data_IF_423821891906
#
_entry.id   IF_423821891906
#
_cell.length_a   1.000
_cell.length_b   1.000
_cell.length_c   1.000
_cell.angle_alpha   90.00
_cell.angle_beta   90.00
_cell.angle_gamma   90.00
#
_symmetry.space_group_name_H-M   'P 1'
#
loop_
_entity.id
_entity.type
_entity.pdbx_description
1 polymer ?
#
# COMPACT_ATOMS: atom_id res chain seq x y z
N UNK A 1 33.86 25.16 -27.38
CA UNK A 1 32.49 25.52 -27.28
C UNK A 1 31.73 24.33 -27.57
N UNK A 2 32.68 22.73 -28.61
CA UNK A 2 31.83 21.83 -28.77
C UNK A 2 31.74 20.98 -27.34
N UNK A 3 32.61 20.65 -26.62
CA UNK A 3 32.82 20.46 -25.27
C UNK A 3 31.39 20.53 -24.40
N UNK A 4 31.36 21.84 -24.40
CA UNK A 4 30.14 22.47 -23.93
C UNK A 4 28.98 21.66 -24.32
N UNK A 5 28.55 21.50 -25.87
CA UNK A 5 27.09 20.92 -25.66
C UNK A 5 26.88 19.17 -25.73
N UNK A 6 28.52 18.67 -25.84
CA UNK A 6 28.64 17.22 -25.27
C UNK A 6 27.98 16.94 -24.02
N UNK A 7 28.33 17.66 -22.98
CA UNK A 7 28.16 17.71 -21.34
C UNK A 7 26.58 18.23 -21.58
N UNK A 8 26.09 18.84 -22.04
CA UNK A 8 24.39 19.35 -21.67
C UNK A 8 23.82 17.66 -22.54
N UNK A 9 24.24 17.69 -23.21
CA UNK A 9 23.75 16.15 -24.28
C UNK A 9 24.10 14.96 -23.06
N UNK A 10 24.87 14.88 -22.86
CA UNK A 10 24.99 13.61 -21.52
C UNK A 10 24.74 13.98 -20.06
N UNK A 11 24.13 15.02 -19.70
CA UNK A 11 23.22 15.56 -18.80
C UNK A 11 21.60 15.22 -19.23
N UNK A 12 21.32 15.67 -20.11
CA UNK A 12 19.90 15.45 -20.72
C UNK A 12 19.71 13.76 -20.67
N UNK A 13 21.36 13.13 -21.23
CA UNK A 13 20.66 11.73 -21.16
C UNK A 13 20.52 11.07 -19.77
N UNK A 14 21.35 11.12 -18.87
CA UNK A 14 21.71 11.34 -17.78
C UNK A 14 20.57 11.60 -17.03
N UNK A 15 19.65 11.87 -17.14
CA UNK A 15 18.13 12.83 -16.38
C UNK A 15 17.44 12.02 -17.16
N UNK A 16 16.89 11.73 -18.41
CA UNK A 16 16.16 10.61 -19.28
C UNK A 16 16.56 9.34 -18.64
N UNK A 17 17.35 8.54 -18.20
CA UNK A 17 18.25 7.13 -17.96
C UNK A 17 17.37 7.44 -16.47
N UNK A 18 17.33 8.18 -15.76
CA UNK A 18 17.53 8.23 -14.31
C UNK A 18 15.67 8.24 -13.85
N UNK A 19 15.19 9.28 -15.16
CA UNK A 19 13.56 9.10 -14.89
C UNK A 19 13.14 7.53 -15.35
N UNK A 20 13.70 7.15 -16.48
CA UNK A 20 13.34 6.17 -17.23
C UNK A 20 13.73 4.78 -16.25
N UNK A 21 14.94 4.85 -15.52
CA UNK A 21 15.18 3.53 -14.27
C UNK A 21 13.93 3.35 -13.43
N UNK A 22 12.92 4.12 -13.46
CA UNK A 22 11.61 3.63 -12.10
C UNK A 22 10.71 2.62 -13.00
N UNK A 23 11.10 3.04 -14.32
CA UNK A 23 10.09 1.97 -15.11
C UNK A 23 10.30 0.46 -15.59
N UNK A 24 12.12 0.12 -15.47
CA UNK A 24 13.02 -0.68 -16.08
C UNK A 24 12.89 -1.89 -14.60
N UNK A 25 12.35 -1.59 -13.66
CA UNK A 25 12.01 -2.75 -12.46
C UNK A 25 11.65 -3.62 -13.06
N UNK A 26 12.07 -5.43 -12.72
CA UNK A 26 11.75 -6.34 -13.58
C UNK A 26 10.00 -6.49 -13.67
N UNK A 27 9.35 -6.45 -14.64
CA UNK A 27 7.91 -6.17 -14.26
C UNK A 27 7.31 -7.39 -13.05
N UNK A 28 7.02 -7.08 -12.32
CA UNK A 28 6.63 -8.26 -11.46
C UNK A 28 5.63 -9.05 -11.92
N UNK A 29 5.71 -9.96 -12.82
CA UNK A 29 4.25 -10.91 -12.67
C UNK A 29 3.88 -11.48 -11.94
N UNK A 30 2.61 -11.42 -11.90
CA UNK A 30 1.81 -11.72 -10.51
C UNK A 30 0.38 -13.12 -11.15
N UNK A 31 0.69 -13.97 -10.20
CA UNK A 31 -0.18 -15.45 -10.24
C UNK A 31 -1.20 -14.80 -9.67
N UNK A 32 -2.26 -16.12 -10.66
CA UNK A 32 -3.24 -16.35 -10.18
C UNK A 32 -3.69 -16.84 -8.87
N UNK A 33 -4.82 -16.07 -7.78
CA UNK A 33 -4.44 -17.00 -6.24
C UNK A 33 -3.95 -15.49 -5.56
N UNK A 34 -3.15 -15.00 -5.95
CA UNK A 34 -2.11 -13.96 -5.13
C UNK A 34 -3.36 -12.79 -4.70
N UNK A 35 -3.09 -11.99 -3.52
CA UNK A 35 -3.98 -11.25 -3.06
C UNK A 35 -3.28 -9.52 -3.37
N UNK A 36 -4.80 -8.71 -4.19
CA UNK A 36 -4.10 -7.69 -4.08
C UNK A 36 -5.37 -6.66 -4.15
N UNK A 37 -4.50 -5.33 -3.67
CA UNK A 37 -5.64 -3.67 -3.31
C UNK A 37 -5.69 -3.37 -4.53
N UNK A 38 -7.07 -2.81 -4.85
CA UNK A 38 -7.18 -1.74 -5.97
C UNK A 38 -7.38 -0.66 -5.58
N UNK A 39 -6.85 -0.05 -6.52
CA UNK A 39 -6.41 2.33 -6.53
C UNK A 39 -7.27 2.22 -6.84
N UNK A 40 -8.42 2.98 -5.18
CA UNK A 40 -9.49 3.47 -5.14
C UNK A 40 -10.23 4.79 -6.17
N UNK A 41 -8.98 5.65 -7.05
CA UNK A 41 -8.87 6.50 -7.30
C UNK A 41 -9.62 6.57 -8.79
N UNK A 42 -10.51 5.76 -9.24
CA UNK A 42 -11.58 5.92 -10.26
C UNK A 42 -12.58 4.91 -10.14
N UNK A 43 -12.93 4.53 -8.88
CA UNK A 43 -14.11 3.37 -8.13
C UNK A 43 -14.64 4.33 -7.23
N UNK A 44 -15.97 5.00 -7.84
CA UNK A 44 -16.95 5.13 -6.97
C UNK A 44 -17.29 4.06 -5.84
N UNK A 45 -17.46 4.73 -4.18
CA UNK A 45 -17.84 3.66 -3.40
C UNK A 45 -19.08 4.31 -2.76
N UNK A 46 -19.76 3.96 -1.76
CA UNK A 46 -20.99 4.18 -1.08
C UNK A 46 -20.11 5.71 0.01
N UNK A 47 -19.22 6.21 0.29
CA UNK A 47 -18.42 6.90 0.72
C UNK A 47 -19.23 8.57 0.26
N UNK A 48 -19.70 9.45 1.44
CA UNK A 48 -20.13 10.52 0.25
C UNK A 48 -19.19 11.54 -0.37
N UNK A 49 -18.06 11.56 0.72
CA UNK A 49 -16.93 12.28 0.27
C UNK A 49 -15.38 11.00 -0.26
N UNK A 50 -15.46 11.84 -1.48
CA UNK A 50 -13.77 11.30 -1.74
C UNK A 50 -12.84 11.19 -1.09
N UNK A 51 -12.13 12.46 -0.27
CA UNK A 51 -11.27 12.39 0.35
C UNK A 51 -11.19 11.97 1.95
N UNK A 52 -12.19 11.18 2.23
CA UNK A 52 -12.07 10.21 3.46
C UNK A 52 -12.42 8.64 2.90
N UNK A 53 -12.73 8.39 1.53
CA UNK A 53 -12.52 7.40 0.54
C UNK A 53 -11.02 5.96 1.11
N UNK A 54 -11.53 5.54 0.88
CA UNK A 54 -10.32 4.05 1.39
C UNK A 54 -9.97 4.55 -0.01
N UNK A 55 -8.15 5.40 0.33
CA UNK A 55 -6.67 4.90 -1.38
C UNK A 55 -7.05 3.74 -1.98
N UNK A 56 -7.05 2.44 -0.94
CA UNK A 56 -6.71 1.29 -1.69
C UNK A 56 -8.17 0.28 -1.28
N UNK A 57 -8.39 -0.34 -2.12
CA UNK A 57 -9.94 -0.77 -2.01
C UNK A 57 -9.73 -2.31 -2.13
N UNK A 58 -10.17 -3.53 -0.97
CA UNK A 58 -10.25 -4.67 -0.70
C UNK A 58 -8.29 -5.36 -0.82
N UNK A 59 -8.65 -6.81 0.06
CA UNK A 59 -7.77 -7.38 -1.01
C UNK A 59 -8.52 -8.37 -1.85
N UNK A 60 -8.22 -8.13 -3.21
CA UNK A 60 -9.18 -9.47 -4.39
C UNK A 60 -7.86 -10.33 -4.70
N UNK A 61 -8.92 -11.35 -5.54
CA UNK A 61 -7.86 -12.38 -5.80
C UNK A 61 -8.05 -11.96 -7.22
N UNK A 62 -6.34 -12.45 -7.40
CA UNK A 62 -6.58 -12.69 -9.29
C UNK A 62 -6.55 -13.80 -9.72
N UNK A 63 -8.02 -13.83 -10.59
CA UNK A 63 -8.42 -15.41 -10.93
C UNK A 63 -7.88 -15.78 -12.11
N UNK A 64 -7.52 -14.77 -13.26
CA UNK A 64 -6.76 -15.25 -14.56
C UNK A 64 -6.06 -13.83 -15.39
N UNK A 65 -4.42 -14.24 -15.91
CA UNK A 65 -3.67 -13.14 -16.24
C UNK A 65 -4.12 -12.81 -17.84
N UNK A 66 -5.14 -11.77 -18.44
CA UNK A 66 -5.51 -11.80 -19.50
C UNK A 66 -4.05 -11.21 -20.64
N UNK A 67 -3.59 -10.88 -20.10
CA UNK A 67 -2.18 -10.30 -20.75
C UNK A 67 -1.20 -9.77 -19.63
N UNK A 68 0.05 -9.38 -20.23
CA UNK A 68 1.65 -8.71 -19.45
C UNK A 68 1.11 -7.95 -18.38
N UNK A 69 -0.24 -7.35 -19.04
CA UNK A 69 -0.28 -5.83 -17.97
C UNK A 69 -1.51 -5.80 -17.55
N UNK A 70 -2.56 -6.44 -17.70
CA UNK A 70 -4.06 -6.85 -17.26
C UNK A 70 -4.45 -7.89 -16.77
N UNK A 71 -5.31 -8.00 -15.78
CA UNK A 71 -5.36 -9.15 -14.91
C UNK A 71 -7.24 -8.99 -14.37
N UNK A 72 -7.58 -10.23 -14.58
CA UNK A 72 -8.65 -10.07 -13.99
C UNK A 72 -9.28 -10.41 -12.44
N UNK A 73 -10.18 -9.47 -12.06
CA UNK A 73 -10.06 -9.90 -10.42
C UNK A 73 -11.24 -10.56 -10.10
N UNK A 74 -11.36 -10.66 -8.57
CA UNK A 74 -12.92 -11.18 -8.32
C UNK A 74 -13.06 -10.34 -7.35
N UNK A 75 -13.62 -9.69 -7.90
CA UNK A 75 -14.89 -8.55 -7.15
C UNK A 75 -16.07 -9.19 -6.86
N UNK A 76 -16.56 -8.74 -5.20
CA UNK A 76 -17.89 -8.66 -4.78
C UNK A 76 -18.51 -8.05 -5.82
N UNK A 77 -20.06 -8.92 -5.82
CA UNK A 77 -20.99 -8.66 -6.86
C UNK A 77 -21.98 -7.23 -6.71
N UNK A 78 -21.55 -6.76 -5.33
CA UNK A 78 -21.94 -5.39 -4.86
C UNK A 78 -21.22 -4.21 -5.49
N UNK A 79 -19.77 -4.69 -6.27
CA UNK A 79 -19.33 -3.54 -6.78
C UNK A 79 -19.65 -3.43 -8.05
N UNK A 80 -20.03 -2.15 -8.75
CA UNK A 80 -20.77 -1.64 -9.82
C UNK A 80 -19.45 -1.38 -10.43
N UNK A 81 -18.33 -2.20 -10.95
CA UNK A 81 -16.91 -2.01 -12.13
C UNK A 81 -16.69 -3.07 -12.46
N UNK A 82 -15.90 -2.70 -13.37
CA UNK A 82 -15.36 -3.50 -14.52
C UNK A 82 -14.10 -4.64 -13.29
N UNK A 83 -14.24 -5.78 -13.34
CA UNK A 83 -12.90 -6.56 -12.56
C UNK A 83 -12.07 -6.74 -13.66
N UNK A 84 -11.94 -6.03 -14.34
CA UNK A 84 -10.80 -6.36 -15.62
C UNK A 84 -9.68 -5.11 -15.35
N UNK A 85 -8.02 -5.09 -14.46
CA UNK A 85 -7.27 -3.66 -14.06
C UNK A 85 -6.32 -4.05 -14.75
N UNK A 86 -5.48 -2.91 -14.61
CA UNK A 86 -4.54 -2.49 -15.53
C UNK A 86 -3.44 -2.82 -14.37
N UNK A 87 -1.91 -3.22 -14.13
CA UNK A 87 -0.84 -3.90 -13.37
C UNK A 87 -0.65 -2.93 -12.31
N UNK A 88 -0.96 -1.42 -13.18
CA UNK A 88 -0.46 0.09 -12.34
C UNK A 88 -1.44 0.30 -11.16
N UNK A 89 -2.57 -0.34 -11.24
CA UNK A 89 -3.71 0.24 -10.09
C UNK A 89 -3.81 -0.90 -9.32
N UNK A 90 -3.21 -2.30 -9.39
CA UNK A 90 -2.91 -3.52 -8.08
C UNK A 90 -1.79 -2.96 -7.28
N UNK A 91 -2.30 -3.02 -6.23
CA UNK A 91 -0.71 -3.31 -5.10
C UNK A 91 -1.17 -4.48 -4.68
N UNK A 92 0.36 -5.43 -4.11
CA UNK A 92 0.30 -6.60 -3.14
C UNK A 92 -0.25 -6.27 -2.02
N UNK A 93 -1.05 -7.49 -1.91
CA UNK A 93 -1.71 -7.40 -0.24
C UNK A 93 -0.80 -8.32 0.50
N UNK A 94 0.04 -7.87 1.29
CA UNK A 94 0.81 -8.54 2.52
C UNK A 94 -0.07 -8.36 3.42
N UNK A 95 -0.44 -10.06 4.09
CA UNK A 95 -0.98 -9.70 5.15
C UNK A 95 0.17 -9.73 6.52
N UNK A 96 -0.13 -9.03 7.29
CA UNK A 96 0.80 -8.18 8.52
C UNK A 96 -0.03 -9.26 9.34
N UNK A 97 1.35 -9.89 9.66
CA UNK A 97 1.32 -10.98 10.79
C UNK A 97 1.19 -10.43 12.18
N UNK A 98 1.95 -9.37 11.98
CA UNK A 98 2.52 -9.06 13.43
C UNK A 98 1.73 -7.75 14.09
N UNK A 99 1.07 -6.97 13.43
CA UNK A 99 0.37 -6.14 14.04
C UNK A 99 -0.85 -6.63 15.22
N UNK A 100 -0.57 -6.76 16.39
CA UNK A 100 -1.91 -7.19 17.44
C UNK A 100 -2.17 -5.96 17.38
N UNK A 101 -3.29 -5.90 16.22
CA UNK A 101 -4.10 -4.79 16.33
C UNK A 101 -5.52 -4.77 17.80
N UNK A 102 -5.05 -5.89 17.94
CA UNK A 102 -6.12 -6.40 19.72
C UNK A 102 -4.82 -6.81 20.23
N UNK A 103 -4.12 -6.28 21.20
CA UNK A 103 -3.32 -6.33 22.41
C UNK A 103 -4.36 -6.39 23.21
N UNK A 104 -4.35 -7.60 23.87
CA UNK A 104 -4.99 -7.83 25.23
C UNK A 104 -4.58 -6.47 26.28
N UNK A 105 -5.84 -6.38 26.56
CA UNK A 105 -5.60 -4.92 28.03
C UNK A 105 -4.70 -5.96 28.85
N UNK A 106 -3.62 -5.34 29.05
CA UNK A 106 -2.71 -6.56 30.76
C UNK A 106 -4.00 -6.07 32.04
N UNK A 107 -3.33 -7.27 32.75
CA UNK A 107 -3.99 -7.39 34.10
C UNK A 107 -4.33 -5.76 34.66
N UNK A 108 -4.91 -5.28 35.50
CA UNK A 108 -4.95 -4.83 36.37
C UNK A 108 -4.02 -4.76 37.22
N UNK A 109 -3.57 -3.83 38.18
CA UNK A 109 -2.93 -3.95 39.22
C UNK A 109 -3.88 -3.17 40.39
N UNK A 110 -4.04 -4.16 41.75
CA UNK A 110 -5.27 -3.88 42.35
C UNK A 110 -4.68 -3.31 43.59
N UNK A 111 -4.89 -1.74 44.23
CA UNK A 111 -4.34 -1.03 44.95
C UNK A 111 -4.90 -1.58 46.39
N UNK A 112 -4.65 -1.16 47.89
CA UNK A 112 -5.49 -1.87 48.91
C UNK A 112 -6.83 -1.11 49.10
N UNK A 113 -6.72 -0.06 48.06
CA UNK A 113 -8.50 0.60 48.35
C UNK A 113 -9.19 -0.03 46.81
N UNK A 114 -8.85 -0.92 46.43
CA UNK A 114 -9.81 -1.97 45.40
C UNK A 114 -9.77 -1.02 44.06
N UNK A 115 -8.79 -0.50 44.02
CA UNK A 115 -8.76 0.58 42.11
C UNK A 115 -7.92 -0.30 41.59
N UNK A 116 -8.43 -0.67 39.97
CA UNK A 116 -7.47 -0.50 39.15
C UNK A 116 -6.62 0.41 39.17
N UNK A 117 -5.33 -0.47 38.63
CA UNK A 117 -4.02 0.78 38.24
C UNK A 117 -3.60 0.31 37.25
N UNK A 118 -2.96 0.75 36.57
CA UNK A 118 -2.09 0.36 35.55
C UNK A 118 -0.42 1.12 34.83
N UNK A 119 0.51 0.23 35.37
CA UNK A 119 1.84 0.88 35.20
C UNK A 119 2.55 1.59 33.98
N UNK A 120 2.55 2.25 33.20
CA UNK A 120 3.45 2.95 32.18
C UNK A 120 4.35 2.73 31.58
N UNK A 121 4.92 1.96 31.40
CA UNK A 121 6.35 2.41 31.53
C UNK A 121 7.23 3.64 30.51
N UNK A 122 6.85 3.84 29.47
CA UNK A 122 6.86 4.57 28.75
C UNK A 122 5.84 4.88 27.87
N UNK A 123 5.45 6.43 27.43
CA UNK A 123 4.85 7.13 26.43
C UNK A 123 5.84 7.73 25.18
N UNK A 124 5.28 6.78 24.38
CA UNK A 124 5.71 7.45 23.23
C UNK A 124 4.97 8.18 22.20
N UNK A 125 6.30 9.49 21.88
CA UNK A 125 5.45 10.38 21.04
C UNK A 125 5.39 10.21 19.55
N UNK A 126 4.69 10.78 18.42
CA UNK A 126 4.37 10.72 16.85
C UNK A 126 5.99 10.52 16.23
N UNK A 127 6.81 11.35 16.61
CA UNK A 127 7.76 10.94 16.47
C UNK A 127 8.71 9.59 16.29
N UNK A 128 8.21 9.49 17.94
CA UNK A 128 9.61 7.94 18.46
C UNK A 128 8.43 6.84 17.35
N UNK A 129 7.26 6.89 17.23
CA UNK A 129 6.52 6.00 17.10
C UNK A 129 6.68 5.55 15.42
N UNK A 130 6.93 6.93 14.54
CA UNK A 130 6.79 6.50 13.16
C UNK A 130 8.39 5.68 12.77
N UNK A 131 9.70 5.53 13.77
CA UNK A 131 10.68 4.59 13.06
C UNK A 131 10.92 3.78 13.76
N UNK A 132 10.13 3.24 14.29
CA UNK A 132 9.98 2.01 14.99
C UNK A 132 8.94 1.22 14.13
N UNK A 133 8.13 1.69 12.98
CA UNK A 133 7.42 0.78 12.44
C UNK A 133 8.53 0.23 10.48
N UNK A 134 9.89 0.09 10.82
CA UNK A 134 10.39 -0.15 9.17
C UNK A 134 11.48 -0.95 10.23
#
# INVERSE_FOLDING_TARGET
MADTLQEIWDKAIASLEFHRSKEDTPRCEYKVGDKFRLVGQNITTRRPSKKLDNKKLGPFLISEKISSHIYHMELPKTMQTYNVFHINLLTPFTEDKNIHRRQARPPPIVTEGGEEEYKVDHVVTWEQWKNSLY
#
